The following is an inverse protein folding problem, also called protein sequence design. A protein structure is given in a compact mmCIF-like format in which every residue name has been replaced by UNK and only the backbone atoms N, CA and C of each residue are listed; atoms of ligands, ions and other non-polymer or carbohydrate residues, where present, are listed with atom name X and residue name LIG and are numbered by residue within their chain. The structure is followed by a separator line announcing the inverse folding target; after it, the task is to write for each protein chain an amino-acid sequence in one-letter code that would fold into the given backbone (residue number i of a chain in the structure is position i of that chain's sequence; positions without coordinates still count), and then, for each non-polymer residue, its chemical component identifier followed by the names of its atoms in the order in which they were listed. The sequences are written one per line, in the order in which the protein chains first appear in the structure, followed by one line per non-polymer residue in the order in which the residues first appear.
data_IF_052859575907
#
_entry.id   IF_052859575907
#
_cell.length_a   1.000
_cell.length_b   1.000
_cell.length_c   1.000
_cell.angle_alpha   90.00
_cell.angle_beta   90.00
_cell.angle_gamma   90.00
#
_symmetry.space_group_name_H-M   'P 1'
#
loop_
_entity.id
_entity.type
_entity.pdbx_description
1 polymer ?
#
# COMPACT_ATOMS: atom_id res chain seq x y z
N UNK A 1 -13.67 -42.42 15.55
CA UNK A 1 -13.61 -41.48 14.57
C UNK A 1 -13.33 -40.26 15.61
N UNK A 2 -11.83 -40.16 14.81
CA UNK A 2 -10.93 -39.30 15.18
C UNK A 2 -11.66 -37.52 15.07
N UNK A 3 -11.62 -36.85 16.25
CA UNK A 3 -12.05 -35.61 16.25
C UNK A 3 -10.43 -34.95 16.09
N UNK A 4 -10.52 -34.74 14.82
CA UNK A 4 -9.02 -33.46 14.63
C UNK A 4 -9.26 -32.40 15.43
N UNK A 5 -8.63 -32.05 16.21
CA UNK A 5 -8.01 -31.29 17.08
C UNK A 5 -7.16 -29.80 16.29
N UNK A 6 -8.14 -28.55 16.12
CA UNK A 6 -7.39 -27.42 15.25
C UNK A 6 -6.48 -26.92 16.50
N UNK A 7 -5.06 -27.26 16.05
CA UNK A 7 -4.20 -26.57 17.02
C UNK A 7 -4.06 -25.14 16.82
N UNK A 8 -4.68 -24.22 17.76
CA UNK A 8 -4.35 -23.13 18.50
C UNK A 8 -3.21 -22.88 17.63
N UNK A 9 -2.76 -22.01 16.73
CA UNK A 9 -1.50 -21.40 16.30
C UNK A 9 -1.16 -20.02 16.08
N UNK A 10 -1.38 -19.50 16.93
CA UNK A 10 -0.53 -18.00 17.27
C UNK A 10 -1.17 -16.81 16.85
N UNK A 11 -1.61 -16.33 17.82
CA UNK A 11 -2.45 -15.28 18.04
C UNK A 11 -1.99 -13.94 17.57
N UNK A 12 -0.76 -14.02 16.65
CA UNK A 12 0.25 -12.54 16.32
C UNK A 12 -0.02 -12.25 14.91
N UNK A 13 -1.26 -13.04 13.96
CA UNK A 13 -0.85 -12.38 12.58
C UNK A 13 -1.97 -12.77 11.66
N UNK A 14 -3.53 -13.31 12.47
CA UNK A 14 -4.61 -13.51 12.09
C UNK A 14 -4.93 -12.49 11.33
N UNK A 15 -5.00 -11.14 11.82
CA UNK A 15 -5.82 -10.18 11.06
C UNK A 15 -5.09 -9.65 9.95
N UNK A 16 -3.91 -9.75 10.03
CA UNK A 16 -3.55 -9.11 8.66
C UNK A 16 -3.59 -10.23 7.35
N UNK A 17 -3.53 -11.55 7.78
CA UNK A 17 -3.92 -12.23 6.72
C UNK A 17 -5.10 -12.21 6.76
N UNK A 18 -5.84 -12.17 7.62
CA UNK A 18 -7.43 -12.23 7.16
C UNK A 18 -7.74 -11.09 6.01
N UNK A 19 -7.48 -10.10 6.28
CA UNK A 19 -7.16 -8.79 5.98
C UNK A 19 -6.83 -8.65 4.37
N UNK A 20 -5.93 -9.64 3.99
CA UNK A 20 -5.43 -9.48 2.74
C UNK A 20 -5.95 -10.31 1.83
N UNK A 21 -6.73 -11.51 2.58
CA UNK A 21 -7.78 -12.41 1.72
C UNK A 21 -8.85 -11.92 1.62
N UNK A 22 -9.60 -10.78 2.55
CA UNK A 22 -10.89 -10.40 2.25
C UNK A 22 -10.47 -9.57 1.07
N UNK A 23 -9.43 -8.76 1.07
CA UNK A 23 -9.38 -7.70 0.21
C UNK A 23 -9.02 -8.60 -1.57
N UNK A 24 -8.17 -9.65 -1.08
CA UNK A 24 -7.80 -10.49 -2.44
C UNK A 24 -9.68 -10.85 -3.10
N UNK A 25 -10.63 -11.51 -2.28
CA UNK A 25 -11.74 -11.73 -2.41
C UNK A 25 -12.86 -10.68 -2.82
N UNK A 26 -12.83 -9.18 -2.59
CA UNK A 26 -13.22 -8.54 -2.89
C UNK A 26 -13.22 -7.63 -4.23
N UNK A 27 -11.72 -8.15 -4.81
CA UNK A 27 -10.75 -7.86 -5.95
C UNK A 27 -11.70 -8.13 -6.91
N UNK A 28 -11.93 -9.95 -6.77
CA UNK A 28 -12.34 -10.95 -7.35
C UNK A 28 -14.00 -10.53 -8.01
N UNK A 29 -14.62 -10.14 -6.69
CA UNK A 29 -16.07 -10.03 -6.83
C UNK A 29 -16.34 -8.89 -8.00
N UNK A 30 -15.01 -8.03 -7.96
CA UNK A 30 -15.39 -6.82 -8.91
C UNK A 30 -14.95 -6.90 -9.98
N UNK A 31 -13.82 -7.82 -10.18
CA UNK A 31 -13.86 -8.17 -11.66
C UNK A 31 -13.14 -9.74 -11.30
N UNK A 32 -13.75 -11.00 -12.24
CA UNK A 32 -13.36 -12.07 -12.15
C UNK A 32 -11.76 -12.42 -12.32
N UNK A 33 -11.24 -11.83 -13.16
CA UNK A 33 -9.41 -11.66 -13.67
C UNK A 33 -8.97 -10.79 -12.94
N UNK A 34 -9.48 -9.96 -11.50
CA UNK A 34 -8.40 -9.41 -10.91
C UNK A 34 -8.76 -10.15 -9.64
N UNK A 35 -6.90 -10.14 -8.89
CA UNK A 35 -6.48 -10.50 -7.58
C UNK A 35 -6.02 -10.25 -7.24
N UNK A 36 -4.90 -9.53 -5.96
CA UNK A 36 -4.05 -9.53 -4.85
C UNK A 36 -3.08 -10.26 -5.32
N UNK A 37 -2.12 -9.92 -5.84
CA UNK A 37 -0.83 -10.14 -5.95
C UNK A 37 0.41 -9.82 -4.99
N UNK A 38 0.55 -10.78 -3.80
CA UNK A 38 1.73 -10.47 -3.10
C UNK A 38 2.86 -11.07 -3.07
N UNK A 39 3.61 -10.07 -3.76
CA UNK A 39 5.27 -10.11 -3.93
C UNK A 39 6.45 -10.12 -2.42
N UNK A 40 7.39 -11.14 -2.49
CA UNK A 40 8.03 -10.94 -1.61
C UNK A 40 9.32 -10.61 -1.59
N UNK A 41 9.24 -8.90 -1.98
CA UNK A 41 10.84 -8.72 -2.45
C UNK A 41 10.33 -7.01 -1.95
N UNK A 42 11.41 -5.95 -1.41
CA UNK A 42 11.70 -4.79 -1.50
C UNK A 42 10.70 -3.87 -2.61
N UNK A 43 10.22 -3.15 -2.50
CA UNK A 43 9.51 -1.86 -3.50
C UNK A 43 10.79 -1.37 -4.08
N UNK A 44 11.43 -1.11 -3.63
CA UNK A 44 12.72 -0.40 -4.24
C UNK A 44 13.30 -1.15 -5.58
N UNK A 45 13.32 -2.38 -5.08
CA UNK A 45 14.09 -3.28 -6.32
C UNK A 45 12.92 -3.98 -7.06
N UNK A 46 12.02 -4.65 -6.70
CA UNK A 46 11.13 -5.74 -7.27
C UNK A 46 9.92 -4.57 -8.34
N UNK A 47 9.56 -3.31 -7.77
CA UNK A 47 8.94 -2.79 -8.78
C UNK A 47 9.60 -1.90 -10.24
N UNK A 48 11.19 -1.94 -10.18
CA UNK A 48 11.64 -1.74 -11.51
C UNK A 48 11.98 -2.88 -12.33
N UNK A 49 11.88 -4.35 -11.52
CA UNK A 49 12.11 -5.40 -12.76
C UNK A 49 10.04 -5.77 -13.39
N UNK A 50 9.14 -5.38 -12.38
CA UNK A 50 8.01 -5.84 -12.79
C UNK A 50 7.50 -4.92 -14.00
N UNK A 51 7.70 -3.76 -13.92
CA UNK A 51 7.70 -1.97 -14.71
C UNK A 51 7.87 -2.65 -16.47
N UNK A 52 9.43 -3.46 -16.29
CA UNK A 52 9.72 -3.99 -17.69
C UNK A 52 9.17 -5.35 -17.86
N UNK A 53 8.84 -5.90 -16.58
CA UNK A 53 8.41 -7.44 -17.36
C UNK A 53 7.22 -7.41 -17.61
N UNK A 54 5.95 -6.54 -16.89
CA UNK A 54 4.81 -6.43 -17.09
C UNK A 54 4.45 -5.05 -17.74
N UNK A 55 5.46 -4.87 -18.61
CA UNK A 55 4.97 -3.47 -19.34
C UNK A 55 3.73 -2.68 -19.05
N UNK A 56 4.28 -2.12 -17.38
CA UNK A 56 3.16 -1.19 -16.63
C UNK A 56 3.41 0.06 -17.58
N UNK A 57 1.84 0.84 -17.50
CA UNK A 57 2.10 2.32 -17.97
C UNK A 57 1.60 3.25 -16.72
N UNK A 58 0.94 2.63 -16.02
CA UNK A 58 0.49 3.16 -14.67
C UNK A 58 0.85 2.74 -13.33
N UNK A 59 1.32 3.31 -12.27
CA UNK A 59 1.35 2.86 -11.30
C UNK A 59 0.53 4.18 -9.99
N UNK A 60 -0.53 3.59 -9.56
CA UNK A 60 -0.70 4.34 -8.81
C UNK A 60 -0.79 3.99 -6.44
N UNK A 61 -0.65 4.27 -6.29
CA UNK A 61 -0.35 4.27 -4.56
C UNK A 61 -0.91 5.72 -3.94
N UNK A 62 -1.54 5.27 -2.73
CA UNK A 62 -1.52 6.38 -1.64
C UNK A 62 -0.52 7.16 -0.92
N UNK A 63 -0.58 8.11 -0.65
CA UNK A 63 0.26 8.62 -0.16
C UNK A 63 0.57 8.66 1.39
N UNK A 64 1.59 8.08 2.05
CA UNK A 64 1.76 7.98 3.46
C UNK A 64 2.57 9.25 3.99
N UNK A 65 2.28 9.90 5.05
CA UNK A 65 2.80 10.96 6.16
C UNK A 65 4.15 10.67 6.81
N UNK A 66 4.46 9.22 6.83
CA UNK A 66 5.82 8.92 7.85
C UNK A 66 7.06 8.87 7.06
N UNK A 67 7.57 9.24 7.23
CA UNK A 67 9.41 9.56 7.19
C UNK A 67 9.84 8.69 5.91
N UNK A 68 9.51 7.40 6.72
CA UNK A 68 10.60 6.29 5.80
C UNK A 68 9.47 5.84 4.77
N UNK A 69 8.36 5.92 4.53
CA UNK A 69 7.07 6.02 3.81
C UNK A 69 7.55 7.11 2.60
N UNK A 70 7.68 8.11 2.82
CA UNK A 70 8.16 9.07 1.59
C UNK A 70 9.65 8.73 1.04
N UNK A 71 10.42 8.71 1.58
CA UNK A 71 11.65 8.28 1.15
C UNK A 71 11.79 7.08 0.08
N UNK A 72 10.62 5.98 0.66
CA UNK A 72 10.54 4.90 0.09
C UNK A 72 9.95 5.31 -1.25
N UNK A 73 8.80 6.01 -1.20
CA UNK A 73 7.94 6.09 -2.39
C UNK A 73 8.81 7.68 -3.65
N UNK A 74 9.67 8.30 -2.63
CA UNK A 74 10.05 8.99 -3.68
C UNK A 74 10.94 8.05 -4.62
N UNK A 75 12.13 7.09 -4.63
CA UNK A 75 12.95 5.97 -4.98
C UNK A 75 11.91 5.86 -5.91
N UNK A 76 10.67 5.17 -5.37
CA UNK A 76 9.68 4.11 -6.60
C UNK A 76 9.82 5.50 -7.85
N UNK A 77 9.05 6.27 -7.12
CA UNK A 77 8.74 7.49 -8.42
C UNK A 77 9.40 7.63 -9.22
N UNK A 78 11.05 7.88 -8.73
CA UNK A 78 11.86 7.88 -9.63
C UNK A 78 11.88 6.70 -10.42
N UNK A 79 12.04 5.61 -9.67
CA UNK A 79 12.42 4.39 -11.02
C UNK A 79 11.37 4.13 -11.78
N UNK A 80 9.76 4.44 -11.42
CA UNK A 80 8.86 4.29 -12.58
C UNK A 80 9.01 5.44 -13.83
N UNK A 81 9.71 7.03 -13.31
CA UNK A 81 9.57 8.32 -14.26
C UNK A 81 10.96 7.65 -15.23
N UNK A 82 11.80 7.04 -14.81
CA UNK A 82 13.18 6.20 -15.66
C UNK A 82 12.47 5.21 -16.36
N UNK A 83 11.69 4.61 -16.02
CA UNK A 83 11.06 3.51 -16.57
C UNK A 83 9.81 4.01 -17.70
N UNK A 84 9.32 4.84 -17.99
CA UNK A 84 8.24 5.84 -18.68
C UNK A 84 6.80 5.55 -18.17
N UNK A 85 6.87 5.35 -16.60
CA UNK A 85 5.44 4.57 -16.12
C UNK A 85 5.33 5.82 -15.47
N UNK A 86 3.88 6.21 -15.35
CA UNK A 86 2.87 7.44 -14.74
C UNK A 86 2.82 6.81 -13.56
N UNK A 87 3.41 8.21 -12.46
CA UNK A 87 2.83 7.40 -11.29
C UNK A 87 1.43 8.46 -10.75
N UNK A 88 0.84 8.12 -10.07
CA UNK A 88 -0.48 8.83 -9.59
C UNK A 88 -0.84 8.63 -8.00
N UNK A 89 -0.30 9.57 -7.36
CA UNK A 89 0.22 9.36 -5.77
C UNK A 89 -1.57 10.16 -5.36
N UNK A 90 -2.45 9.57 -4.65
CA UNK A 90 -3.08 10.25 -4.17
C UNK A 90 -3.61 9.75 -2.60
N UNK A 91 -4.47 11.03 -2.01
CA UNK A 91 -4.53 11.13 -0.67
C UNK A 91 -5.62 10.42 -0.38
N UNK A 92 -5.48 9.68 1.15
CA UNK A 92 -6.56 8.98 1.60
C UNK A 92 -6.85 8.77 2.79
N UNK A 93 -5.83 8.24 3.39
CA UNK A 93 -6.03 7.95 5.02
C UNK A 93 -6.32 9.00 6.06
N UNK A 94 -5.84 10.28 5.47
CA UNK A 94 -6.49 10.88 6.75
C UNK A 94 -7.84 12.04 5.77
N UNK A 95 -8.59 12.85 6.61
CA UNK A 95 -9.31 13.64 6.23
C UNK A 95 -8.76 14.99 6.17
N UNK A 96 -8.03 15.34 6.41
CA UNK A 96 -7.27 16.54 5.88
C UNK A 96 -5.38 16.21 5.54
N UNK A 97 -4.96 16.73 4.44
CA UNK A 97 -3.72 16.29 4.04
C UNK A 97 -2.77 17.43 4.80
N UNK A 98 -2.52 16.90 6.01
CA UNK A 98 -1.45 17.22 6.60
C UNK A 98 -0.11 18.36 6.20
N UNK A 99 0.15 18.03 5.29
CA UNK A 99 1.37 18.96 4.16
C UNK A 99 0.73 20.06 3.63
N UNK A 100 -0.08 19.91 3.08
CA UNK A 100 -1.28 21.11 2.23
C UNK A 100 -1.32 22.53 2.88
N UNK A 101 -1.55 22.72 4.39
CA UNK A 101 -1.34 24.07 4.75
C UNK A 101 -1.03 23.87 6.48
N UNK A 102 0.13 24.08 6.43
CA UNK A 102 0.63 24.87 7.58
C UNK A 102 0.82 26.22 7.38
N UNK A 103 -0.30 27.33 7.36
CA UNK A 103 0.28 28.84 6.99
C UNK A 103 0.90 28.69 8.82
N UNK A 104 1.97 29.93 8.85
CA UNK A 104 2.76 30.31 9.46
C UNK A 104 1.54 30.98 10.84
N UNK A 105 1.80 29.63 11.82
CA UNK A 105 0.56 30.24 12.84
C UNK A 105 -0.56 29.06 13.10
N UNK A 106 -0.72 28.26 12.67
CA UNK A 106 -2.02 27.46 12.98
C UNK A 106 -1.50 26.25 13.77
N UNK A 107 -0.92 26.76 15.12
CA UNK A 107 -1.18 26.48 16.19
C UNK A 107 -2.51 25.43 16.83
N UNK A 108 -2.35 24.14 16.48
CA UNK A 108 -3.48 23.25 17.70
C UNK A 108 -3.64 23.83 19.21
N UNK A 109 -4.45 25.49 19.26
CA UNK A 109 -5.21 25.23 20.36
C UNK A 109 -5.76 23.97 21.13
N UNK A 110 -5.52 23.35 21.97
CA UNK A 110 -6.24 22.52 22.73
C UNK A 110 -6.77 23.04 23.55
N UNK A 111 -7.91 23.48 22.71
CA UNK A 111 -9.62 23.91 23.88
C UNK A 111 -9.37 22.48 24.69
N UNK A 112 -9.51 22.99 25.94
CA UNK A 112 -9.45 22.23 27.73
C UNK A 112 -10.62 21.24 27.25
#
# INVERSE_FOLDING_TARGET
MSTTQKSDRTAGNFCRLDCQQALSDGLSRLNPNSRLLVVREAPTTILPKLFKAWKITHIVFEKDTDSYARKRDEVVVEAATRAGVQCVVKYGRTLWDSDVNKPDGFLYQKTR
#
